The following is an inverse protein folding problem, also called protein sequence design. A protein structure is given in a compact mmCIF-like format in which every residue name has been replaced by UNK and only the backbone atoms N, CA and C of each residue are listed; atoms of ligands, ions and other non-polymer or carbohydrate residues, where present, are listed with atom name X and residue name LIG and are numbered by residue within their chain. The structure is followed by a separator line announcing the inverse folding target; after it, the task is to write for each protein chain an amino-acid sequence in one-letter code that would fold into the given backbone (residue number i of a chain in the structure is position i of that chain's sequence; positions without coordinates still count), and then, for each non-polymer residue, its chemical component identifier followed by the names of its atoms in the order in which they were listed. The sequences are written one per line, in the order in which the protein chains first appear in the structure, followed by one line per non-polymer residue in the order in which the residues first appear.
data_IF_632093197885
#
_entry.id   IF_632093197885
#
_cell.length_a   1.000
_cell.length_b   1.000
_cell.length_c   1.000
_cell.angle_alpha   90.00
_cell.angle_beta   90.00
_cell.angle_gamma   90.00
#
_symmetry.space_group_name_H-M   'P 1'
#
loop_
_entity.id
_entity.type
_entity.pdbx_description
1 polymer ?
#
# COMPACT_ATOMS: atom_id res chain seq x y z
N UNK A 1 23.10 19.69 -37.65
CA UNK A 1 22.06 20.30 -36.42
C UNK A 1 21.50 18.68 -36.26
N UNK A 2 21.09 17.57 -37.04
CA UNK A 2 19.87 16.27 -36.88
C UNK A 2 20.81 15.96 -35.79
N UNK A 3 22.06 15.83 -35.48
CA UNK A 3 23.05 14.55 -34.07
C UNK A 3 22.71 14.87 -32.90
N UNK A 4 22.44 16.78 -32.69
CA UNK A 4 21.89 17.22 -31.15
C UNK A 4 20.72 17.23 -31.14
N UNK A 5 19.89 16.75 -31.37
CA UNK A 5 18.28 16.64 -31.29
C UNK A 5 18.05 15.07 -30.65
N UNK A 6 19.01 14.09 -31.40
CA UNK A 6 18.90 12.98 -29.96
C UNK A 6 19.18 12.69 -28.77
N UNK A 7 19.96 14.18 -28.03
CA UNK A 7 20.32 14.00 -27.00
C UNK A 7 19.03 14.70 -26.24
N UNK A 8 18.14 15.14 -26.91
CA UNK A 8 17.06 15.48 -26.09
C UNK A 8 15.78 14.71 -25.63
N UNK A 9 16.65 13.57 -25.78
CA UNK A 9 15.75 12.55 -24.69
C UNK A 9 15.63 12.81 -23.67
N UNK A 10 14.50 13.45 -22.97
CA UNK A 10 14.21 13.68 -21.43
C UNK A 10 14.39 12.05 -21.11
N UNK A 11 15.61 11.52 -20.84
CA UNK A 11 16.13 10.63 -19.67
C UNK A 11 15.20 10.80 -18.40
N UNK A 12 14.16 10.62 -18.48
CA UNK A 12 13.68 10.25 -16.81
C UNK A 12 14.54 10.06 -16.29
N UNK A 13 15.02 10.44 -15.57
CA UNK A 13 16.18 10.76 -14.79
C UNK A 13 15.49 10.05 -13.50
N UNK A 14 15.04 8.67 -13.37
CA UNK A 14 14.62 8.03 -12.35
C UNK A 14 15.03 9.12 -10.92
N UNK A 15 14.79 9.10 -10.24
CA UNK A 15 15.39 9.88 -9.13
C UNK A 15 15.53 8.20 -8.13
N UNK A 16 16.73 8.48 -7.41
CA UNK A 16 16.64 7.24 -6.57
C UNK A 16 15.52 6.83 -5.61
N UNK A 17 15.02 5.78 -5.31
CA UNK A 17 13.89 5.61 -4.56
C UNK A 17 14.45 6.32 -2.76
N UNK A 18 13.99 6.60 -2.19
CA UNK A 18 14.36 7.27 -0.93
C UNK A 18 13.55 6.72 0.07
N UNK A 19 12.76 5.85 0.30
CA UNK A 19 12.25 5.00 1.30
C UNK A 19 11.76 4.00 0.51
N UNK A 20 11.09 2.55 1.36
CA UNK A 20 10.69 1.44 0.43
C UNK A 20 10.60 0.60 2.02
N UNK A 21 9.83 -0.54 1.95
CA UNK A 21 9.46 -1.71 2.45
C UNK A 21 9.59 -3.52 2.02
N UNK A 22 9.51 -4.15 3.23
CA UNK A 22 9.65 -5.47 2.90
C UNK A 22 8.13 -6.35 3.83
N UNK A 23 7.47 -6.85 3.51
CA UNK A 23 6.41 -7.57 3.27
C UNK A 23 7.29 -9.13 3.66
N UNK A 24 7.20 -9.47 4.87
CA UNK A 24 7.67 -10.52 4.82
C UNK A 24 7.06 -11.90 4.54
N UNK A 25 7.21 -12.76 5.14
CA UNK A 25 6.32 -14.32 4.74
C UNK A 25 5.71 -14.33 6.35
N UNK A 26 5.82 -14.23 6.89
CA UNK A 26 5.07 -14.03 8.20
C UNK A 26 4.35 -12.73 7.99
N UNK A 27 4.22 -11.69 7.44
CA UNK A 27 2.93 -11.19 7.18
C UNK A 27 2.14 -11.13 5.88
N UNK A 28 2.61 -11.97 5.43
CA UNK A 28 1.76 -12.55 4.15
C UNK A 28 0.94 -13.58 4.62
N UNK A 29 1.75 -14.26 5.74
CA UNK A 29 0.78 -15.30 6.54
C UNK A 29 -0.51 -14.77 7.26
N UNK A 30 -0.17 -12.88 8.05
CA UNK A 30 -1.17 -12.34 8.28
C UNK A 30 -2.31 -12.00 7.59
N UNK A 31 -2.36 -11.67 5.85
CA UNK A 31 -2.53 -11.28 4.95
C UNK A 31 -3.51 -12.63 4.32
N UNK A 32 -3.19 -13.64 4.84
CA UNK A 32 -4.67 -14.83 4.31
C UNK A 32 -5.98 -14.54 5.32
N UNK A 33 -6.56 -14.62 3.42
CA UNK A 33 -7.49 -13.79 3.23
C UNK A 33 -8.50 -13.52 4.79
N UNK A 34 -8.93 -13.08 5.09
CA UNK A 34 -9.73 -12.95 6.25
C UNK A 34 -11.20 -13.30 6.14
N UNK A 35 -11.81 -13.16 6.57
CA UNK A 35 -13.90 -14.40 6.59
C UNK A 35 -13.94 -13.75 5.73
N UNK A 36 -14.11 -12.43 4.74
CA UNK A 36 -14.66 -12.32 3.38
C UNK A 36 -14.54 -12.15 2.26
N UNK A 37 -13.37 -13.30 2.08
CA UNK A 37 -13.26 -14.07 0.49
C UNK A 37 -13.85 -15.35 0.62
N UNK A 38 -14.26 -15.61 2.15
CA UNK A 38 -15.29 -16.70 2.11
C UNK A 38 -16.58 -16.41 1.96
N UNK A 39 -17.05 -14.98 2.11
CA UNK A 39 -18.08 -14.39 1.70
C UNK A 39 -18.15 -14.11 0.42
N UNK A 40 -17.22 -13.86 -0.61
CA UNK A 40 -17.17 -13.95 -2.21
C UNK A 40 -17.67 -15.21 -2.81
N UNK A 41 -17.02 -16.36 -1.96
CA UNK A 41 -17.27 -17.98 -2.53
C UNK A 41 -18.86 -18.77 -1.79
N UNK A 42 -19.58 -17.77 -0.86
CA UNK A 42 -20.52 -18.20 -0.39
C UNK A 42 -21.63 -17.31 -1.13
N UNK A 43 -21.93 -15.95 -1.45
CA UNK A 43 -22.59 -15.21 -2.28
C UNK A 43 -22.56 -15.92 -3.13
N UNK A 44 -21.39 -16.51 -4.25
CA UNK A 44 -21.23 -16.82 -5.58
C UNK A 44 -22.28 -18.63 -5.40
N UNK A 45 -22.96 -18.59 -3.85
CA UNK A 45 -23.41 -20.27 -3.88
C UNK A 45 -24.73 -19.87 -2.90
N UNK A 46 -25.83 -19.14 -3.15
CA UNK A 46 -26.66 -18.53 -2.88
C UNK A 46 -27.19 -17.37 -1.90
N UNK A 47 -27.55 -16.08 -2.54
CA UNK A 47 -28.19 -15.05 -1.95
C UNK A 47 -27.34 -13.88 -2.23
N UNK A 48 -28.19 -13.36 -3.39
CA UNK A 48 -28.14 -11.48 -3.87
C UNK A 48 -26.67 -11.45 -3.95
N UNK A 49 -26.33 -12.03 -5.96
CA UNK A 49 -25.39 -11.09 -6.64
C UNK A 49 -25.50 -10.26 -6.46
N UNK A 50 -24.89 -9.24 -6.52
CA UNK A 50 -24.90 -7.90 -6.97
C UNK A 50 -25.28 -7.74 -8.00
N UNK A 51 -25.93 -7.09 -8.21
CA UNK A 51 -26.77 -6.35 -9.43
C UNK A 51 -25.83 -5.33 -9.91
N UNK A 52 -25.31 -5.84 -11.05
CA UNK A 52 -25.35 -4.55 -12.46
C UNK A 52 -25.30 -5.45 -13.70
N UNK A 53 -25.89 -5.39 -14.72
CA UNK A 53 -26.06 -4.91 -15.95
C UNK A 53 -25.80 -6.36 -16.67
N UNK A 54 -27.07 -6.76 -17.47
CA UNK A 54 -27.22 -7.22 -18.53
C UNK A 54 -26.80 -8.20 -19.42
N UNK A 55 -27.03 -9.31 -19.66
CA UNK A 55 -27.07 -10.00 -21.22
C UNK A 55 -26.20 -10.85 -21.39
N UNK A 56 -26.13 -12.19 -20.57
CA UNK A 56 -26.39 -13.33 -21.35
C UNK A 56 -25.80 -14.49 -20.58
N UNK A 57 -26.46 -15.75 -20.97
CA UNK A 57 -25.83 -16.79 -20.70
C UNK A 57 -27.01 -17.85 -19.68
N UNK A 58 -28.19 -18.45 -19.64
CA UNK A 58 -29.19 -19.20 -18.71
C UNK A 58 -28.63 -19.94 -18.36
N UNK A 59 -27.56 -20.70 -18.40
CA UNK A 59 -26.32 -21.92 -17.92
C UNK A 59 -25.86 -21.80 -16.38
N UNK A 60 -25.62 -20.21 -16.00
CA UNK A 60 -25.38 -20.24 -14.83
C UNK A 60 -26.34 -20.43 -13.56
N UNK A 61 -27.12 -19.60 -13.99
CA UNK A 61 -28.30 -20.02 -12.88
C UNK A 61 -28.76 -21.49 -12.51
N UNK A 62 -28.42 -22.58 -13.18
CA UNK A 62 -28.40 -24.11 -13.00
C UNK A 62 -27.92 -24.87 -11.99
N UNK A 63 -26.44 -24.43 -12.32
CA UNK A 63 -25.38 -24.37 -11.04
C UNK A 63 -25.44 -24.45 -9.90
N UNK A 64 -26.11 -22.84 -9.59
CA UNK A 64 -26.88 -22.29 -7.96
C UNK A 64 -27.73 -23.46 -7.95
N UNK A 65 -28.19 -24.02 -8.22
CA UNK A 65 -29.50 -25.19 -7.79
C UNK A 65 -29.00 -26.18 -7.08
N UNK A 66 -27.82 -26.46 -7.28
CA UNK A 66 -27.63 -28.21 -6.89
C UNK A 66 -26.23 -27.76 -5.80
N UNK A 67 -25.64 -26.75 -5.32
CA UNK A 67 -24.88 -26.62 -4.50
C UNK A 67 -25.60 -26.23 -3.46
N UNK A 68 -25.22 -27.19 -2.12
CA UNK A 68 -26.31 -27.13 -0.64
C UNK A 68 -25.10 -26.37 0.17
N UNK A 69 -23.95 -26.64 0.13
CA UNK A 69 -22.72 -26.21 1.27
C UNK A 69 -21.42 -26.32 0.36
N UNK A 70 -20.47 -24.96 1.03
CA UNK A 70 -19.56 -24.90 0.33
C UNK A 70 -18.66 -24.67 1.89
N UNK A 71 -17.41 -25.48 2.01
CA UNK A 71 -16.82 -25.47 3.14
C UNK A 71 -15.30 -25.42 2.63
N UNK A 72 -14.50 -24.08 2.94
CA UNK A 72 -12.89 -23.71 2.91
C UNK A 72 -12.45 -24.88 3.37
N UNK A 73 -11.74 -25.80 3.21
CA UNK A 73 -10.56 -26.82 3.73
C UNK A 73 -9.40 -26.44 4.11
N UNK A 74 -8.68 -25.78 3.28
CA UNK A 74 -7.62 -24.95 3.09
C UNK A 74 -7.34 -23.69 2.75
N UNK A 75 -6.53 -22.69 2.84
CA UNK A 75 -6.61 -21.42 1.86
C UNK A 75 -4.99 -21.27 2.46
N UNK A 76 -3.66 -21.12 1.43
CA UNK A 76 -2.63 -20.57 1.71
C UNK A 76 -1.71 -19.83 0.86
N UNK A 77 -1.39 -18.82 1.31
CA UNK A 77 -0.41 -17.93 0.27
C UNK A 77 0.90 -18.01 0.97
N UNK A 78 1.53 -18.00 -0.48
CA UNK A 78 3.36 -18.47 -0.33
C UNK A 78 4.09 -17.79 -1.17
N UNK A 79 5.09 -17.38 -1.00
CA UNK A 79 5.89 -16.84 -1.96
C UNK A 79 6.98 -17.68 -2.71
N UNK A 80 7.00 -17.00 -4.12
CA UNK A 80 8.08 -18.27 -5.02
C UNK A 80 8.88 -16.97 -5.34
N UNK A 81 10.17 -17.26 -5.06
CA UNK A 81 11.68 -16.37 -4.97
C UNK A 81 11.66 -15.82 -6.75
N UNK A 82 11.62 -14.62 -6.71
CA UNK A 82 11.65 -14.12 -8.41
C UNK A 82 10.67 -14.15 -9.68
N UNK A 83 9.64 -14.44 -9.23
CA UNK A 83 8.43 -14.97 -9.65
C UNK A 83 6.92 -14.30 -8.97
N UNK A 84 7.03 -14.49 -7.73
CA UNK A 84 5.82 -13.82 -7.32
C UNK A 84 5.17 -14.69 -6.04
N UNK A 85 3.89 -14.59 -6.06
CA UNK A 85 2.81 -15.54 -5.24
C UNK A 85 2.18 -16.49 -5.58
N UNK A 86 1.81 -17.74 -4.73
CA UNK A 86 0.84 -18.56 -4.95
C UNK A 86 -0.02 -19.18 -3.90
N UNK A 87 -1.48 -18.61 -4.30
CA UNK A 87 -2.57 -19.22 -4.02
C UNK A 87 -2.61 -20.31 -3.73
N UNK A 88 -3.05 -21.07 -3.14
CA UNK A 88 -3.44 -22.70 -2.89
C UNK A 88 -4.43 -22.55 -1.72
N UNK A 89 -5.89 -23.11 -2.80
CA UNK A 89 -7.07 -23.56 -2.09
C UNK A 89 -8.13 -24.26 -2.23
N UNK A 90 -8.35 -25.32 -1.03
CA UNK A 90 -9.02 -26.50 -1.30
C UNK A 90 -10.27 -25.69 -0.48
N UNK A 91 -11.50 -26.46 -1.35
CA UNK A 91 -12.94 -26.59 -1.24
C UNK A 91 -14.10 -27.41 -1.48
N UNK A 92 -14.35 -27.79 -0.03
CA UNK A 92 -15.47 -29.18 -0.28
C UNK A 92 -16.50 -28.63 -0.36
N UNK A 93 -17.07 -29.09 -1.78
CA UNK A 93 -18.48 -28.98 -2.27
C UNK A 93 -19.63 -29.69 -1.83
N UNK A 94 -20.88 -29.61 -1.21
CA UNK A 94 -21.98 -30.63 -1.29
C UNK A 94 -22.94 -30.53 -2.46
N UNK A 95 -22.97 -31.03 -3.48
CA UNK A 95 -23.68 -30.97 -4.57
C UNK A 95 -24.85 -32.50 -4.76
N UNK A 96 -26.04 -31.27 -4.39
CA UNK A 96 -27.11 -32.58 -4.53
C UNK A 96 -27.80 -32.66 -5.86
N UNK A 97 -27.11 -33.54 -6.82
CA UNK A 97 -28.10 -33.29 -8.30
C UNK A 97 -29.72 -33.91 -8.59
N UNK A 98 -29.36 -34.31 -7.12
CA UNK A 98 -31.16 -34.71 -7.07
C UNK A 98 -31.94 -34.98 -5.24
N UNK A 99 -32.57 -34.60 -5.11
CA UNK A 99 -33.04 -34.61 -3.31
C UNK A 99 -32.72 -35.03 -2.53
N UNK A 100 -32.21 -36.70 -2.90
CA UNK A 100 -32.46 -37.90 -2.17
C UNK A 100 -30.84 -38.22 -2.25
N UNK A 101 -30.05 -37.97 -2.96
CA UNK A 101 -28.31 -38.00 -2.28
C UNK A 101 -27.32 -36.52 -2.78
N UNK A 102 -26.46 -36.67 -1.73
CA UNK A 102 -25.59 -35.16 -1.79
C UNK A 102 -24.60 -35.82 -2.09
N UNK A 103 -23.33 -35.53 -2.87
CA UNK A 103 -22.36 -36.30 -3.28
C UNK A 103 -21.24 -35.29 -2.95
N UNK A 104 -19.97 -35.43 -1.97
CA UNK A 104 -19.02 -34.20 -1.76
C UNK A 104 -17.89 -34.01 -2.71
N UNK A 105 -18.04 -32.96 -3.69
CA UNK A 105 -16.77 -32.89 -4.34
C UNK A 105 -15.82 -32.08 -3.87
N UNK A 106 -14.40 -32.65 -4.08
CA UNK A 106 -13.28 -31.53 -3.63
C UNK A 106 -12.71 -31.05 -4.77
N UNK A 107 -12.95 -29.35 -4.61
CA UNK A 107 -12.20 -28.49 -5.48
C UNK A 107 -10.48 -27.70 -5.09
N UNK A 108 -10.38 -28.31 -5.78
CA UNK A 108 -9.02 -27.67 -5.24
C UNK A 108 -7.98 -26.70 -6.44
N UNK A 109 -7.86 -25.01 -6.53
CA UNK A 109 -7.11 -24.03 -6.95
C UNK A 109 -5.85 -23.73 -6.49
N UNK A 110 -5.31 -23.99 -7.77
CA UNK A 110 -3.97 -23.30 -7.48
C UNK A 110 -3.47 -22.10 -8.54
N UNK A 111 -3.36 -21.05 -7.80
CA UNK A 111 -3.21 -19.91 -8.36
C UNK A 111 -2.28 -19.17 -8.79
N UNK A 112 -1.39 -18.68 -9.76
CA UNK A 112 -0.02 -17.90 -9.31
C UNK A 112 -0.55 -16.47 -9.97
N UNK A 113 -0.02 -15.69 -8.50
CA UNK A 113 -0.34 -14.66 -8.07
C UNK A 113 1.29 -13.46 -9.05
N UNK A 114 0.99 -11.86 -9.52
CA UNK A 114 2.60 -11.14 -9.68
C UNK A 114 2.20 -10.00 -9.28
N UNK A 115 2.54 -9.35 -8.81
CA UNK A 115 2.36 -7.65 -8.58
C UNK A 115 3.53 -6.91 -9.81
N UNK A 116 2.43 -6.29 -10.22
CA UNK A 116 2.89 -5.93 -11.37
C UNK A 116 2.83 -4.05 -11.55
N UNK A 117 3.65 -3.44 -11.96
CA UNK A 117 3.11 -1.81 -12.31
C UNK A 117 2.38 -1.62 -13.72
N UNK A 118 1.00 -1.06 -13.38
CA UNK A 118 0.33 -0.48 -14.27
C UNK A 118 0.88 0.59 -15.05
N UNK A 119 0.12 1.10 -16.15
CA UNK A 119 0.55 2.20 -17.01
C UNK A 119 0.61 3.36 -16.44
N UNK A 120 -0.84 3.44 -15.10
CA UNK A 120 -0.26 4.99 -14.45
C UNK A 120 0.20 4.93 -13.15
N UNK A 121 1.39 3.91 -13.33
CA UNK A 121 2.29 3.47 -11.99
C UNK A 121 1.99 3.33 -10.56
N UNK A 122 0.84 2.76 -10.95
CA UNK A 122 0.22 1.89 -9.65
C UNK A 122 0.75 0.47 -9.28
N UNK A 123 0.48 -0.13 -8.42
CA UNK A 123 0.99 -1.16 -8.37
C UNK A 123 -0.31 -2.13 -8.19
N UNK A 124 -0.30 -3.28 -9.30
CA UNK A 124 -1.62 -4.00 -9.45
C UNK A 124 -1.31 -5.43 -9.17
N UNK A 125 -2.21 -6.40 -8.33
CA UNK A 125 -2.07 -8.25 -8.50
C UNK A 125 -3.00 -8.89 -9.69
N UNK A 126 -1.87 -9.32 -10.01
CA UNK A 126 -2.78 -10.20 -11.47
C UNK A 126 -2.32 -11.26 -11.37
N UNK A 127 -3.21 -12.25 -11.98
CA UNK A 127 -3.22 -13.75 -11.89
C UNK A 127 -2.17 -14.15 -13.25
N UNK A 128 -1.35 -14.42 -13.05
CA UNK A 128 -0.17 -15.33 -14.18
C UNK A 128 -0.56 -16.62 -14.74
N UNK A 129 -0.91 -17.32 -13.55
CA UNK A 129 -1.68 -18.80 -13.77
C UNK A 129 -3.09 -19.00 -13.61
N UNK A 130 -3.43 -20.35 -13.63
CA UNK A 130 -4.92 -20.26 -12.39
C UNK A 130 -5.18 -21.96 -13.15
N UNK A 131 -4.78 -23.02 -12.50
CA UNK A 131 -5.55 -24.41 -12.34
C UNK A 131 -6.55 -24.78 -11.49
N UNK A 132 -7.53 -24.96 -11.79
CA UNK A 132 -8.55 -25.73 -10.99
C UNK A 132 -8.51 -27.04 -11.08
N UNK A 133 -8.75 -27.73 -10.40
CA UNK A 133 -8.81 -29.55 -10.31
C UNK A 133 -9.78 -29.64 -9.65
N UNK A 134 -10.85 -30.92 -10.11
CA UNK A 134 -12.02 -31.16 -9.22
C UNK A 134 -12.15 -32.76 -8.39
N UNK A 135 -12.24 -32.85 -8.00
CA UNK A 135 -12.01 -35.01 -7.44
C UNK A 135 -13.27 -35.07 -6.71
N UNK A 136 -14.25 -36.19 -6.89
CA UNK A 136 -15.11 -36.77 -6.20
C UNK A 136 -14.37 -37.53 -4.66
N UNK A 137 -14.99 -37.20 -4.11
CA UNK A 137 -14.21 -37.63 -2.59
C UNK A 137 -15.62 -38.81 -2.17
N UNK A 138 -14.79 -40.09 -2.35
CA UNK A 138 -15.23 -41.48 -2.58
C UNK A 138 -15.55 -41.70 -1.08
N UNK A 139 -17.01 -41.50 -0.70
CA UNK A 139 -17.67 -42.13 0.31
C UNK A 139 -17.06 -43.52 1.24
N UNK A 140 -16.15 -43.57 2.25
CA UNK A 140 -16.03 -44.96 2.58
C UNK A 140 -16.67 -46.04 3.08
N UNK A 141 -18.07 -45.43 3.03
CA UNK A 141 -18.80 -46.81 3.55
C UNK A 141 -19.82 -46.82 1.93
N UNK A 142 -19.30 -48.20 1.46
CA UNK A 142 -19.68 -49.42 0.86
C UNK A 142 -19.04 -50.03 0.21
N UNK A 143 -18.87 -51.90 0.75
CA UNK A 143 -18.53 -53.05 0.53
C UNK A 143 -19.56 -53.65 -0.22
N UNK A 144 -19.48 -52.93 -1.69
CA UNK A 144 -19.53 -54.40 -2.80
C UNK A 144 -19.48 -53.93 -4.09
N UNK A 145 -19.02 -54.90 -4.89
CA UNK A 145 -19.52 -54.62 -6.34
C UNK A 145 -18.75 -53.81 -7.23
N UNK A 146 -17.68 -54.06 -8.27
CA UNK A 146 -16.92 -53.20 -9.30
C UNK A 146 -18.23 -52.83 -10.40
N UNK A 147 -19.01 -51.55 -9.87
CA UNK A 147 -19.75 -50.95 -11.20
C UNK A 147 -18.50 -50.13 -12.27
N UNK A 148 -18.59 -51.31 -13.17
CA UNK A 148 -18.18 -50.00 -14.47
C UNK A 148 -18.97 -48.84 -14.42
N UNK A 149 -19.01 -48.10 -14.51
CA UNK A 149 -20.13 -46.70 -14.74
C UNK A 149 -19.39 -45.69 -15.34
N UNK A 150 -19.17 -45.23 -16.73
CA UNK A 150 -18.87 -43.97 -17.41
C UNK A 150 -18.47 -42.87 -16.76
N UNK A 151 -17.77 -42.18 -16.55
CA UNK A 151 -17.14 -40.95 -16.32
C UNK A 151 -17.30 -40.41 -17.65
N UNK A 152 -18.47 -39.75 -17.32
CA UNK A 152 -18.79 -38.26 -18.22
C UNK A 152 -19.72 -37.40 -17.84
N UNK A 153 -21.27 -37.49 -16.78
CA UNK A 153 -21.90 -36.70 -16.42
C UNK A 153 -21.81 -35.28 -15.77
N UNK A 154 -20.79 -35.78 -14.47
CA UNK A 154 -20.78 -34.79 -13.59
C UNK A 154 -19.63 -33.73 -14.38
N UNK A 155 -18.63 -33.99 -15.47
CA UNK A 155 -17.43 -33.52 -16.04
C UNK A 155 -17.99 -32.49 -17.06
N UNK A 156 -19.51 -32.57 -17.05
CA UNK A 156 -20.33 -31.56 -18.06
C UNK A 156 -20.87 -30.08 -17.34
N UNK A 157 -21.13 -30.44 -15.83
CA UNK A 157 -22.09 -28.83 -15.08
C UNK A 157 -21.14 -28.24 -14.17
N UNK A 158 -19.80 -28.41 -14.38
CA UNK A 158 -18.84 -27.19 -13.83
C UNK A 158 -17.95 -26.82 -15.10
N UNK A 159 -18.62 -25.35 -15.50
CA UNK A 159 -17.64 -24.85 -16.05
C UNK A 159 -16.21 -24.52 -15.41
N UNK A 160 -15.57 -25.58 -15.05
CA UNK A 160 -13.84 -25.37 -14.82
C UNK A 160 -13.03 -24.01 -15.09
N UNK A 161 -13.40 -23.62 -16.65
CA UNK A 161 -12.43 -22.59 -16.68
C UNK A 161 -13.24 -20.73 -16.34
N UNK A 162 -14.75 -21.33 -15.77
CA UNK A 162 -15.04 -19.74 -15.04
C UNK A 162 -14.69 -19.69 -13.77
N UNK A 163 -14.18 -21.23 -13.32
CA UNK A 163 -13.25 -20.97 -11.73
C UNK A 163 -12.28 -19.61 -11.74
N UNK A 164 -11.61 -19.66 -12.68
CA UNK A 164 -10.49 -18.90 -12.70
C UNK A 164 -10.81 -17.43 -12.68
N UNK A 165 -11.88 -16.80 -13.50
CA UNK A 165 -12.51 -15.73 -14.32
C UNK A 165 -12.83 -15.22 -12.60
N UNK A 166 -13.45 -16.51 -11.85
CA UNK A 166 -14.01 -15.99 -10.31
C UNK A 166 -12.86 -15.58 -9.66
N UNK A 167 -11.90 -16.64 -9.45
CA UNK A 167 -10.74 -16.01 -8.52
C UNK A 167 -10.11 -14.93 -8.74
N UNK A 168 -10.20 -14.48 -10.25
CA UNK A 168 -9.45 -13.17 -10.38
C UNK A 168 -10.11 -12.15 -9.94
N UNK A 169 -11.27 -12.31 -9.72
CA UNK A 169 -12.15 -11.25 -9.28
C UNK A 169 -12.28 -11.19 -7.86
N UNK A 170 -11.37 -12.12 -6.74
CA UNK A 170 -11.16 -12.12 -5.24
C UNK A 170 -9.90 -10.71 -5.49
N UNK A 171 -9.25 -10.63 -6.71
CA UNK A 171 -7.85 -9.60 -6.30
C UNK A 171 -9.13 -8.47 -6.72
N UNK A 172 -10.04 -7.55 -6.57
CA UNK A 172 -10.42 -6.52 -7.24
C UNK A 172 -10.53 -5.73 -5.76
N UNK A 173 -10.31 -6.39 -4.81
CA UNK A 173 -10.29 -5.39 -3.31
C UNK A 173 -9.22 -5.39 -3.35
N UNK A 174 -8.42 -6.52 -3.20
CA UNK A 174 -6.62 -6.39 -3.28
C UNK A 174 -6.17 -5.10 -3.55
N UNK A 175 -6.71 -4.78 -4.91
CA UNK A 175 -6.00 -3.95 -6.39
C UNK A 175 -6.79 -2.33 -5.63
N UNK A 176 -7.86 -2.20 -5.72
CA UNK A 176 -8.25 -0.98 -4.92
C UNK A 176 -7.35 -0.90 -4.11
N UNK A 177 -7.31 -1.59 -2.72
CA UNK A 177 -6.13 -1.16 -1.56
C UNK A 177 -5.11 -1.01 -2.40
N UNK A 178 -4.10 -1.84 -2.68
CA UNK A 178 -3.27 -1.31 -3.82
C UNK A 178 -2.86 -0.16 -4.25
N UNK A 179 -3.89 0.41 -5.16
CA UNK A 179 -4.14 2.00 -5.80
C UNK A 179 -3.86 2.57 -4.89
N UNK A 180 -4.65 2.14 -3.64
CA UNK A 180 -4.71 3.85 -2.53
C UNK A 180 -3.42 4.13 -1.63
N UNK A 181 -2.33 3.34 -1.79
CA UNK A 181 -0.83 3.10 -1.65
C UNK A 181 -0.41 4.25 -1.90
N UNK A 182 -0.66 4.75 -3.02
CA UNK A 182 0.03 5.60 -4.02
C UNK A 182 -0.92 7.15 -3.92
N UNK A 183 -1.95 6.93 -3.15
CA UNK A 183 -3.27 8.50 -2.78
C UNK A 183 -2.14 9.10 -2.08
N UNK A 184 -2.05 10.49 -2.47
CA UNK A 184 -1.88 11.22 -1.18
C UNK A 184 -2.15 11.43 0.51
N UNK A 185 -1.27 11.67 0.77
CA UNK A 185 -1.52 11.63 2.35
C UNK A 185 -1.26 12.89 2.95
N UNK A 186 -2.12 13.15 4.02
CA UNK A 186 -1.97 14.34 4.88
C UNK A 186 -0.80 14.16 5.68
N UNK A 187 0.36 15.09 5.76
CA UNK A 187 1.23 15.50 7.00
C UNK A 187 0.39 15.94 7.72
N UNK A 188 0.35 17.32 6.81
CA UNK A 188 -0.60 18.77 7.45
C UNK A 188 -1.14 19.45 6.84
N UNK A 189 -2.14 20.51 7.44
CA UNK A 189 -3.28 20.71 6.17
C UNK A 189 -3.07 21.13 5.12
N UNK A 190 -1.74 21.91 5.39
CA UNK A 190 -1.16 22.59 4.16
C UNK A 190 -0.26 21.52 2.94
N UNK A 191 0.12 20.48 3.87
CA UNK A 191 1.02 19.35 3.21
C UNK A 191 0.99 18.21 3.11
N UNK A 192 0.74 17.48 2.04
CA UNK A 192 0.79 16.13 1.58
C UNK A 192 2.23 15.45 1.09
N UNK A 193 2.03 14.06 1.18
CA UNK A 193 3.57 13.35 1.22
C UNK A 193 2.54 12.30 -0.02
N UNK A 194 3.46 11.86 -1.30
CA UNK A 194 2.79 10.56 -2.13
C UNK A 194 3.83 9.93 -2.52
N UNK A 195 3.24 8.29 -2.42
CA UNK A 195 4.76 7.54 -2.51
C UNK A 195 4.09 6.95 -3.88
N UNK A 196 5.39 6.97 -4.64
CA UNK A 196 5.19 6.41 -5.72
C UNK A 196 6.34 5.20 -5.57
N UNK A 197 5.70 4.12 -6.37
CA UNK A 197 6.36 3.33 -7.22
C UNK A 197 7.38 3.16 -7.97
N UNK A 198 8.65 2.60 -7.93
CA UNK A 198 9.55 3.12 -9.04
C UNK A 198 9.87 2.15 -10.01
N UNK A 199 9.23 0.42 -9.96
CA UNK A 199 9.70 -0.70 -10.13
C UNK A 199 8.30 -1.40 -9.53
N UNK A 200 8.71 -2.79 -10.35
CA UNK A 200 7.30 -3.53 -9.96
C UNK A 200 8.12 -4.74 -8.60
N UNK A 201 7.30 -4.48 -7.40
CA UNK A 201 7.88 -5.26 -6.11
C UNK A 201 8.91 -6.67 -6.46
N UNK A 202 9.91 -6.74 -5.77
CA UNK A 202 11.15 -8.25 -6.17
C UNK A 202 10.63 -8.64 -4.81
N UNK A 203 10.62 -10.20 -5.71
CA UNK A 203 10.18 -11.39 -4.45
C UNK A 203 11.25 -12.37 -4.32
N UNK A 204 11.70 -12.20 -2.97
CA UNK A 204 12.55 -12.84 -2.43
C UNK A 204 12.77 -13.96 -1.37
N UNK A 205 13.67 -14.40 -0.73
CA UNK A 205 13.23 -15.36 0.43
C UNK A 205 12.89 -14.99 1.60
N UNK A 206 13.55 -13.29 1.95
CA UNK A 206 13.27 -12.38 2.92
C UNK A 206 11.89 -11.81 2.61
N UNK A 207 10.91 -11.30 1.75
CA UNK A 207 10.02 -11.38 1.23
C UNK A 207 9.48 -10.56 0.19
N UNK A 208 8.77 -9.43 -0.09
CA UNK A 208 7.82 -8.57 -0.98
C UNK A 208 9.21 -7.49 -0.87
N UNK A 209 9.86 -6.96 -1.97
CA UNK A 209 10.17 -5.67 -1.28
C UNK A 209 9.55 -4.70 -2.76
N UNK A 210 9.36 -3.90 -2.11
CA UNK A 210 9.11 -2.51 -2.89
C UNK A 210 9.44 -1.09 -2.40
N UNK A 211 10.31 -1.00 -3.90
CA UNK A 211 11.33 0.15 -3.81
C UNK A 211 10.20 2.00 -3.99
N UNK A 212 10.24 2.34 -3.19
CA UNK A 212 9.08 3.88 -3.64
C UNK A 212 10.36 5.41 -3.33
N UNK A 213 9.52 6.31 -4.19
CA UNK A 213 10.03 7.50 -3.68
C UNK A 213 8.77 8.29 -3.64
N UNK A 214 8.91 9.55 -2.65
CA UNK A 214 8.31 10.34 -2.21
C UNK A 214 8.08 11.73 -2.94
N UNK A 215 6.59 12.40 -3.71
CA UNK A 215 6.96 13.48 -3.70
C UNK A 215 5.87 14.19 -2.95
N UNK A 216 6.18 15.72 -2.50
CA UNK A 216 5.50 16.61 -1.58
C UNK A 216 4.91 17.75 -2.24
N UNK A 217 3.49 17.62 -1.99
CA UNK A 217 2.81 18.93 -2.11
C UNK A 217 2.60 19.86 -1.11
N UNK A 218 2.69 21.37 -0.96
CA UNK A 218 2.53 21.98 -0.45
C UNK A 218 0.99 22.88 -0.74
N UNK A 219 -0.02 23.30 -0.84
CA UNK A 219 -0.83 24.26 -0.83
C UNK A 219 -1.57 23.28 -1.84
N UNK A 220 -1.24 22.47 -2.42
CA UNK A 220 -1.63 21.65 -3.43
C UNK A 220 -0.83 21.50 -4.74
N UNK A 221 0.30 22.05 -4.63
CA UNK A 221 1.54 22.15 -5.83
C UNK A 221 2.25 21.61 -4.94
N UNK A 222 3.01 20.74 -6.00
CA UNK A 222 4.55 19.89 -6.04
C UNK A 222 5.40 20.75 -5.75
N UNK A 223 5.87 20.70 -4.72
CA UNK A 223 7.69 21.18 -4.60
C UNK A 223 8.64 20.58 -5.17
N UNK A 224 9.60 21.53 -5.66
CA UNK A 224 10.94 20.33 -5.73
C UNK A 224 12.08 20.02 -4.34
N UNK A 225 12.16 19.10 -4.59
CA UNK A 225 12.74 18.34 -3.18
C UNK A 225 14.67 18.72 -3.88
N UNK A 226 15.37 18.96 -2.61
CA UNK A 226 16.70 18.88 -2.72
C UNK A 226 17.12 17.32 -3.27
N UNK A 227 18.17 17.51 -4.01
CA UNK A 227 18.88 16.31 -4.83
C UNK A 227 19.57 15.54 -4.26
N UNK A 228 19.24 13.92 -3.70
CA UNK A 228 20.11 13.45 -2.70
C UNK A 228 21.27 13.05 -3.30
N UNK A 229 22.77 13.66 -2.92
CA UNK A 229 23.91 13.37 -3.00
C UNK A 229 23.90 11.37 -3.28
N UNK A 230 23.26 10.66 -2.35
CA UNK A 230 23.94 9.43 -2.28
C UNK A 230 22.32 8.65 -2.26
N UNK A 231 22.53 7.25 -3.42
CA UNK A 231 21.80 6.57 -3.73
C UNK A 231 21.14 5.63 -2.41
N UNK A 232 19.93 5.56 -2.27
CA UNK A 232 19.51 4.86 -0.97
C UNK A 232 18.62 3.36 -1.87
N UNK A 233 19.29 1.83 -0.85
CA UNK A 233 18.74 1.20 -1.24
C UNK A 233 18.34 0.56 -0.31
N UNK A 234 17.43 -0.51 -0.58
CA UNK A 234 16.93 -1.53 0.35
C UNK A 234 17.82 -2.25 1.35
N UNK A 235 17.71 -1.58 2.77
CA UNK A 235 18.79 -2.85 3.59
C UNK A 235 18.10 -3.66 3.87
N UNK A 236 19.21 -4.97 4.09
CA UNK A 236 18.63 -6.34 4.41
C UNK A 236 18.74 -5.92 6.20
N UNK A 237 17.56 -7.37 6.50
CA UNK A 237 17.10 -6.94 7.62
C UNK A 237 17.90 -6.98 8.45
N UNK A 238 17.82 -5.88 9.25
CA UNK A 238 18.73 -5.69 10.56
C UNK A 238 18.78 -6.66 11.54
N UNK A 239 17.10 -7.37 11.87
CA UNK A 239 16.70 -7.99 13.19
C UNK A 239 16.63 -9.20 12.60
N UNK A 240 16.27 -10.04 13.97
CA UNK A 240 16.64 -11.60 13.60
C UNK A 240 14.67 -12.08 14.34
N UNK A 241 14.02 -10.96 14.59
CA UNK A 241 12.76 -11.25 15.39
C UNK A 241 11.98 -11.12 14.20
N UNK A 242 10.82 -11.92 14.20
CA UNK A 242 9.63 -11.89 12.65
C UNK A 242 9.20 -10.50 12.92
N UNK A 243 9.79 -9.84 12.07
CA UNK A 243 8.65 -8.69 11.74
C UNK A 243 7.73 -9.08 10.99
N UNK A 244 6.54 -8.72 10.76
CA UNK A 244 5.36 -8.67 9.30
C UNK A 244 5.96 -7.43 8.47
N UNK A 245 6.22 -6.69 8.39
CA UNK A 245 6.73 -5.74 7.79
C UNK A 245 7.97 -4.77 8.53
N UNK A 246 8.71 -4.63 7.38
CA UNK A 246 9.76 -3.64 7.33
C UNK A 246 10.27 -2.53 6.61
N UNK A 247 10.02 -1.66 7.39
CA UNK A 247 10.49 -0.19 5.97
C UNK A 247 11.56 0.08 6.65
N UNK A 248 11.87 1.07 5.37
CA UNK A 248 13.28 1.88 5.10
C UNK A 248 13.11 3.18 5.02
N UNK A 249 13.88 3.92 5.46
CA UNK A 249 13.66 5.39 5.19
C UNK A 249 14.87 6.31 4.90
N UNK A 250 15.49 6.54 4.25
CA UNK A 250 16.69 7.19 3.77
C UNK A 250 16.86 8.72 4.36
N UNK A 251 17.92 9.13 4.73
CA UNK A 251 18.09 10.52 5.11
C UNK A 251 18.01 11.37 4.10
N UNK A 252 17.96 11.22 2.77
CA UNK A 252 16.93 11.77 1.74
C UNK A 252 15.46 12.24 2.38
N UNK A 253 14.62 10.58 2.34
CA UNK A 253 13.09 11.33 2.64
C UNK A 253 12.96 12.23 4.30
N UNK A 254 13.89 11.99 5.03
CA UNK A 254 13.42 12.76 6.43
C UNK A 254 13.95 14.38 5.95
N UNK A 255 14.61 14.62 4.87
CA UNK A 255 15.27 15.80 4.88
C UNK A 255 14.81 16.51 4.02
N UNK A 256 13.66 15.68 3.22
CA UNK A 256 12.40 16.33 1.99
C UNK A 256 11.36 16.30 3.03
N UNK A 257 10.86 15.42 3.66
CA UNK A 257 9.63 15.87 4.37
C UNK A 257 10.12 17.08 5.28
N UNK A 258 11.06 17.78 5.94
CA UNK A 258 11.22 18.72 6.83
C UNK A 258 11.38 19.92 5.82
N UNK A 259 12.00 20.00 4.65
CA UNK A 259 11.62 20.83 3.54
C UNK A 259 10.50 21.44 3.33
N UNK A 260 9.50 20.16 3.21
CA UNK A 260 7.80 20.32 2.89
C UNK A 260 7.53 21.52 4.15
N UNK A 261 7.79 20.83 5.13
CA UNK A 261 6.90 21.12 6.31
C UNK A 261 7.42 22.76 6.76
N UNK A 262 8.67 23.34 6.19
CA UNK A 262 9.19 24.47 6.15
C UNK A 262 8.58 25.65 4.93
N UNK A 263 9.04 24.75 3.83
CA UNK A 263 8.08 25.26 2.84
C UNK A 263 6.17 25.83 3.06
N UNK A 264 5.65 24.80 3.67
CA UNK A 264 4.18 25.06 3.97
C UNK A 264 4.25 25.73 5.36
N UNK A 265 5.06 26.29 6.11
CA UNK A 265 5.32 27.12 7.35
C UNK A 265 4.87 26.40 8.42
N UNK A 266 4.76 24.81 8.43
CA UNK A 266 4.39 24.02 9.69
C UNK A 266 5.22 24.61 10.47
N UNK A 267 6.38 25.33 11.13
CA UNK A 267 7.20 25.37 11.87
C UNK A 267 6.95 26.90 12.20
N UNK A 268 6.52 27.51 11.58
CA UNK A 268 6.10 29.25 11.76
C UNK A 268 5.72 29.05 12.96
N UNK A 269 6.20 29.70 14.28
CA UNK A 269 5.89 29.72 15.37
C UNK A 269 5.91 31.51 15.69
N UNK A 270 4.66 32.04 16.14
CA UNK A 270 4.37 33.05 16.78
C UNK A 270 3.90 33.16 18.31
N UNK A 271 4.85 33.90 19.47
CA UNK A 271 4.54 33.44 20.63
C UNK A 271 4.18 34.91 21.03
N UNK A 272 3.17 35.28 21.33
CA UNK A 272 2.42 36.86 22.17
C UNK A 272 3.22 36.49 23.62
N UNK A 273 3.93 37.32 24.13
CA UNK A 273 4.73 37.74 25.28
C UNK A 273 4.21 39.05 25.64
N UNK A 274 2.78 38.99 26.94
CA UNK A 274 2.22 40.07 27.69
C UNK A 274 3.34 40.09 28.49
N UNK A 275 4.41 41.24 28.62
CA UNK A 275 5.78 41.54 29.32
C UNK A 275 4.54 42.72 30.29
N UNK A 276 4.75 42.33 31.44
CA UNK A 276 3.96 42.87 32.78
C UNK A 276 5.78 42.81 33.55
N UNK A 277 5.92 44.50 34.72
CA UNK A 277 6.24 45.07 32.97
C UNK A 277 7.68 45.33 33.16
N UNK A 278 8.21 45.85 31.99
CA UNK A 278 10.04 46.07 31.32
C UNK A 278 10.27 46.23 32.12
N UNK A 279 11.60 45.74 32.18
CA UNK A 279 12.91 46.86 32.52
C UNK A 279 12.82 48.15 31.93
N UNK A 280 13.17 49.06 32.94
CA UNK A 280 13.26 50.61 32.48
C UNK A 280 13.89 50.94 31.56
N UNK A 281 14.99 50.18 31.08
CA UNK A 281 15.45 50.32 29.50
C UNK A 281 15.18 50.01 28.06
N UNK A 282 14.02 49.20 28.15
CA UNK A 282 13.04 48.91 27.22
C UNK A 282 11.73 50.09 27.20
N UNK A 283 10.94 50.64 28.40
CA UNK A 283 10.00 51.44 28.10
C UNK A 283 9.97 52.86 27.49
N UNK A 284 11.44 52.71 27.05
CA UNK A 284 11.30 54.00 26.30
C UNK A 284 11.11 54.30 25.03
N UNK A 285 11.15 53.13 24.43
CA UNK A 285 11.04 52.91 23.11
C UNK A 285 9.44 52.49 22.64
N UNK A 286 9.09 52.19 23.33
CA UNK A 286 7.84 51.83 23.28
C UNK A 286 6.70 52.94 24.00
N UNK A 287 5.97 53.48 23.98
CA UNK A 287 4.91 54.63 24.40
C UNK A 287 3.98 54.36 24.76
N UNK A 288 3.59 52.84 24.57
CA UNK A 288 2.19 52.23 25.28
C UNK A 288 2.16 50.45 25.45
N UNK A 289 2.00 49.62 25.89
CA UNK A 289 1.61 48.58 26.30
C UNK A 289 1.50 47.48 24.91
N UNK A 290 2.42 47.66 23.99
CA UNK A 290 2.23 46.90 22.61
C UNK A 290 2.41 45.32 23.23
N UNK A 291 1.78 44.61 22.91
CA UNK A 291 2.25 42.99 22.72
C UNK A 291 3.88 42.98 21.91
N UNK A 292 4.57 42.48 22.86
CA UNK A 292 6.06 41.57 22.64
C UNK A 292 5.41 40.20 21.83
N UNK A 293 6.16 40.12 20.39
CA UNK A 293 5.82 38.70 19.89
C UNK A 293 7.42 38.27 19.13
N UNK A 294 7.42 36.67 19.68
CA UNK A 294 9.01 35.96 19.77
C UNK A 294 7.93 35.28 17.93
N UNK A 295 9.12 35.79 16.86
CA UNK A 295 8.80 34.72 15.75
C UNK A 295 9.99 34.10 15.41
N UNK A 296 9.92 32.91 15.38
CA UNK A 296 11.26 31.79 14.93
C UNK A 296 10.54 31.98 13.35
N UNK A 297 11.65 31.84 12.28
CA UNK A 297 12.19 32.19 11.26
C UNK A 297 13.07 30.83 10.68
N UNK A 298 12.99 30.27 9.86
CA UNK A 298 14.11 29.36 9.37
C UNK A 298 14.93 30.09 8.20
N UNK A 299 16.47 30.07 8.62
CA UNK A 299 17.62 30.77 7.92
C UNK A 299 18.19 29.89 7.08
N UNK A 300 17.88 28.84 6.97
CA UNK A 300 18.10 27.47 5.93
C UNK A 300 17.48 26.33 5.99
N UNK A 301 17.27 25.60 5.26
CA UNK A 301 16.48 24.07 5.47
C UNK A 301 17.25 23.21 6.46
N UNK A 302 16.76 22.84 7.38
CA UNK A 302 16.82 21.24 8.54
C UNK A 302 17.92 20.30 7.64
N UNK A 303 18.78 20.03 8.55
CA UNK A 303 19.58 18.81 8.01
C UNK A 303 19.32 17.54 8.85
N UNK A 304 19.28 16.33 8.03
CA UNK A 304 19.08 15.25 9.12
C UNK A 304 20.20 14.19 8.85
N UNK A 305 20.58 13.27 10.04
CA UNK A 305 21.82 12.88 10.06
C UNK A 305 21.19 11.52 10.80
N UNK A 306 20.96 10.70 10.12
CA UNK A 306 20.57 9.05 10.23
C UNK A 306 22.03 8.41 10.48
N UNK A 307 22.41 7.72 11.78
CA UNK A 307 23.59 6.73 12.54
C UNK A 307 22.84 5.82 13.02
N UNK A 308 23.64 4.71 13.29
CA UNK A 308 23.25 3.02 13.55
C UNK A 308 22.66 3.83 15.52
N UNK A 309 21.67 3.40 15.64
CA UNK A 309 21.24 4.12 16.90
C UNK A 309 21.14 5.05 17.15
N UNK A 310 21.35 6.46 16.58
CA UNK A 310 20.94 7.75 16.35
C UNK A 310 20.52 8.69 15.61
N UNK A 311 19.41 9.07 15.19
CA UNK A 311 18.86 9.96 14.39
C UNK A 311 19.08 11.56 15.17
N UNK A 312 19.23 12.32 14.12
CA UNK A 312 19.49 13.96 14.89
C UNK A 312 19.34 14.44 13.65
N UNK A 313 18.16 15.77 14.00
CA UNK A 313 17.44 16.78 13.01
C UNK A 313 18.53 18.06 13.79
N UNK A 314 19.04 18.88 12.57
CA UNK A 314 19.21 19.99 13.05
C UNK A 314 18.74 20.89 12.51
N UNK A 315 17.95 21.99 13.02
CA UNK A 315 16.99 23.38 12.53
C UNK A 315 18.08 24.40 12.85
N UNK A 316 18.02 25.17 11.60
CA UNK A 316 18.59 26.82 11.82
C UNK A 316 17.85 28.09 12.03
N UNK A 317 17.36 28.27 13.27
CA UNK A 317 16.12 29.03 13.22
C UNK A 317 17.25 30.85 13.42
N UNK A 318 16.05 31.80 13.15
CA UNK A 318 16.37 33.32 13.97
C UNK A 318 14.94 33.64 14.68
N UNK A 319 15.56 33.64 15.61
CA UNK A 319 14.24 33.76 16.78
C UNK A 319 14.18 35.85 16.70
N UNK A 320 13.12 36.21 16.19
CA UNK A 320 13.03 37.61 16.25
C UNK A 320 12.01 38.03 17.23
N UNK A 321 12.49 38.76 18.02
CA UNK A 321 11.57 40.03 18.90
C UNK A 321 11.17 40.91 18.87
N UNK A 322 10.09 41.68 18.62
CA UNK A 322 9.64 42.57 18.00
C UNK A 322 8.12 42.85 18.61
N UNK A 323 8.16 43.92 18.25
CA UNK A 323 6.14 44.65 18.12
C UNK A 323 5.78 44.78 17.04
N UNK A 324 4.18 44.95 17.39
CA UNK A 324 3.44 45.10 16.21
C UNK A 324 2.91 46.24 16.05
N UNK A 325 3.50 47.23 15.23
CA UNK A 325 2.78 48.24 15.08
C UNK A 325 2.93 49.00 13.90
N UNK A 326 2.40 49.25 12.56
CA UNK A 326 1.53 48.65 12.01
C UNK A 326 1.59 47.03 11.52
N UNK A 327 2.94 47.03 11.33
CA UNK A 327 4.33 45.76 11.17
C UNK A 327 4.91 45.25 11.95
N UNK A 328 5.57 43.90 11.40
CA UNK A 328 6.15 43.51 12.90
C UNK A 328 7.59 44.17 12.67
N UNK A 329 7.75 44.64 13.72
CA UNK A 329 8.96 45.67 13.91
C UNK A 329 9.65 44.91 14.77
N UNK A 330 10.83 44.29 14.18
CA UNK A 330 12.09 43.58 15.04
C UNK A 330 12.71 44.57 15.72
N UNK A 331 13.27 44.37 17.05
CA UNK A 331 14.15 45.27 17.90
C UNK A 331 15.62 43.87 18.91
N UNK A 332 14.80 42.88 18.28
CA UNK A 332 16.58 41.89 18.63
C UNK A 332 16.05 40.86 17.45
N UNK A 333 16.85 39.99 17.62
CA UNK A 333 17.28 38.77 16.12
C UNK A 333 18.50 37.93 17.04
N UNK A 334 17.90 36.81 16.97
CA UNK A 334 18.84 35.93 17.75
C UNK A 334 19.35 35.03 16.97
N UNK A 335 20.15 34.15 16.87
CA UNK A 335 20.21 33.24 15.54
C UNK A 335 20.38 31.74 16.85
N UNK A 336 19.87 31.02 16.29
CA UNK A 336 20.21 29.36 16.92
C UNK A 336 20.10 28.36 16.22
#
# INVERSE_FOLDING_TARGET
LSILLSLLVPAHLSKPPNCGGILTPSGLSYCKCGPRICHIIREGGGGNICQLGDGTSNTVTRMLNQIKSVDVTELSLSIIPDTGLRLNMDVDLGISPVPSTTKVMRLSIVADLQVEMNAEENLELVTSACKPTMEEKKSTEERSTPRKSSSSEVDKEINVDKICLEVSKLLLLPNERLISLTTPFPVVPSCQVQYLPLAAPVFSKQGITVSLQTKFQVSGVEIPLPVSPVPFSMPEQASSIPSHLTLAFSEHYYESIFYALETAGAFNMTILVKITPLPWQMASLFQEDLPVILQAVFRSSPRVVLEEGKASVKFFFTIQVGAVSPAFQSFLSINV
#
